data_IF_415939752434
#
_entry.id   IF_415939752434
#
_cell.length_a   1.000
_cell.length_b   1.000
_cell.length_c   1.000
_cell.angle_alpha   90.00
_cell.angle_beta   90.00
_cell.angle_gamma   90.00
#
_symmetry.space_group_name_H-M   'P 1'
#
loop_
_entity.id
_entity.type
_entity.pdbx_description
1 polymer ?
#
# COMPACT_ATOMS: atom_id res chain seq x y z
N UNK A 1 28.29 17.86 -26.18
CA UNK A 1 27.31 17.48 -25.43
C UNK A 1 26.12 17.66 -24.84
N UNK A 2 24.97 17.71 -24.91
CA UNK A 2 23.80 18.09 -24.62
C UNK A 2 23.62 17.24 -23.20
N UNK A 3 23.56 18.22 -22.10
CA UNK A 3 23.24 17.91 -20.78
C UNK A 3 22.16 17.41 -20.47
N UNK A 4 21.51 16.37 -20.49
CA UNK A 4 20.49 15.54 -20.63
C UNK A 4 19.70 16.17 -19.24
N UNK A 5 19.09 17.27 -19.00
CA UNK A 5 18.66 18.10 -17.90
C UNK A 5 17.49 17.08 -17.74
N UNK A 6 17.88 15.73 -16.61
CA UNK A 6 16.63 14.41 -16.43
C UNK A 6 15.18 15.68 -16.03
N UNK A 7 14.78 15.76 -16.37
CA UNK A 7 13.91 16.76 -15.72
C UNK A 7 12.57 15.68 -14.66
N UNK A 8 12.72 16.36 -13.21
CA UNK A 8 12.24 15.74 -11.85
C UNK A 8 11.05 14.80 -12.43
N UNK A 9 10.12 15.58 -13.11
CA UNK A 9 9.18 15.10 -14.19
C UNK A 9 9.06 14.16 -14.39
N UNK A 10 10.38 13.43 -15.17
CA UNK A 10 10.31 12.42 -16.08
C UNK A 10 10.73 11.23 -15.31
N UNK A 11 11.31 11.46 -14.14
CA UNK A 11 11.66 10.39 -13.05
C UNK A 11 10.16 9.88 -12.42
N UNK A 12 9.95 11.13 -12.13
CA UNK A 12 8.29 10.61 -11.44
C UNK A 12 7.34 9.53 -12.20
N UNK A 13 7.57 9.52 -13.90
CA UNK A 13 6.76 8.92 -14.67
C UNK A 13 7.37 8.11 -14.53
N UNK A 14 9.15 7.45 -15.02
CA UNK A 14 9.37 6.39 -15.41
C UNK A 14 8.83 5.89 -13.65
N UNK A 15 8.80 5.87 -12.53
CA UNK A 15 8.86 5.57 -11.07
C UNK A 15 7.48 5.07 -11.17
N UNK A 16 6.65 5.90 -11.40
CA UNK A 16 5.08 5.09 -11.08
C UNK A 16 4.87 3.65 -12.49
N UNK A 17 5.09 4.59 -14.06
CA UNK A 17 5.75 3.31 -14.80
C UNK A 17 6.32 1.63 -14.39
N UNK A 18 7.22 2.19 -13.59
CA UNK A 18 8.14 0.79 -12.90
C UNK A 18 6.85 0.21 -11.45
N UNK A 19 6.61 1.11 -10.97
CA UNK A 19 5.66 0.32 -10.34
C UNK A 19 4.18 -0.58 -10.62
N UNK A 20 3.61 0.22 -11.47
CA UNK A 20 2.85 -0.26 -11.98
C UNK A 20 3.23 -1.47 -12.96
N UNK A 21 4.36 -1.62 -13.67
CA UNK A 21 4.81 -2.88 -14.37
C UNK A 21 5.32 -4.14 -13.61
N UNK A 22 5.93 -3.13 -12.28
CA UNK A 22 6.49 -4.78 -11.67
C UNK A 22 5.45 -5.07 -10.72
N UNK A 23 4.51 -4.41 -10.24
CA UNK A 23 2.93 -4.87 -9.39
C UNK A 23 2.14 -5.73 -10.61
N UNK A 24 1.88 -5.40 -11.52
CA UNK A 24 1.24 -6.44 -12.57
C UNK A 24 1.79 -7.90 -12.54
N UNK A 25 3.59 -7.76 -12.91
CA UNK A 25 4.12 -8.75 -13.15
C UNK A 25 4.09 -9.76 -11.56
N UNK A 26 3.97 -9.03 -10.44
CA UNK A 26 3.97 -9.74 -9.41
C UNK A 26 2.62 -10.48 -9.10
N UNK A 27 1.24 -9.27 -9.44
CA UNK A 27 0.40 -10.03 -9.59
C UNK A 27 -0.13 -11.30 -10.56
N UNK A 28 0.52 -11.23 -11.95
CA UNK A 28 0.43 -12.48 -12.42
C UNK A 28 1.48 -13.70 -12.18
N UNK A 29 2.65 -13.49 -11.37
CA UNK A 29 2.85 -14.40 -10.68
C UNK A 29 2.41 -15.24 -9.64
N UNK A 30 2.00 -14.27 -8.72
CA UNK A 30 1.22 -14.61 -7.57
C UNK A 30 -0.12 -15.45 -7.88
N UNK A 31 -0.70 -15.17 -8.85
CA UNK A 31 -2.14 -15.64 -9.58
C UNK A 31 -1.91 -17.07 -10.27
N UNK A 32 -0.61 -17.20 -11.26
CA UNK A 32 0.12 -18.59 -11.56
C UNK A 32 0.25 -19.58 -11.04
N UNK A 33 0.63 -19.25 -10.02
CA UNK A 33 0.77 -20.27 -8.03
C UNK A 33 -0.15 -20.45 -7.67
N UNK A 34 -1.25 -19.37 -7.52
CA UNK A 34 -2.73 -19.30 -6.83
C UNK A 34 -3.00 -20.64 -7.26
N UNK A 35 -3.74 -20.75 -8.20
CA UNK A 35 -4.29 -21.35 -9.08
C UNK A 35 -3.92 -23.15 -9.12
N UNK A 36 -2.26 -23.71 -8.87
CA UNK A 36 -2.16 -24.67 -8.94
C UNK A 36 -1.98 -24.53 -7.28
N UNK A 37 -1.36 -23.89 -6.34
CA UNK A 37 -1.75 -24.39 -4.76
C UNK A 37 -3.51 -24.94 -4.51
N UNK A 38 -4.40 -23.94 -5.44
CA UNK A 38 -5.88 -24.34 -4.96
C UNK A 38 -6.01 -25.64 -5.56
N UNK A 39 -5.85 -25.77 -6.14
CA UNK A 39 -5.75 -27.77 -6.86
C UNK A 39 -4.97 -28.54 -6.40
N UNK A 40 -4.46 -28.73 -5.24
CA UNK A 40 -3.54 -29.72 -4.61
C UNK A 40 -2.14 -29.82 -5.25
N UNK A 41 -2.11 -29.23 -6.29
CA UNK A 41 -0.67 -30.09 -6.94
C UNK A 41 0.42 -28.73 -6.60
N UNK A 42 0.69 -29.04 -5.72
CA UNK A 42 2.12 -28.42 -4.59
C UNK A 42 3.44 -29.42 -5.36
N UNK A 43 4.11 -28.57 -6.05
CA UNK A 43 5.55 -28.57 -5.67
C UNK A 43 6.58 -28.09 -4.10
N UNK A 44 6.90 -28.87 -3.40
CA UNK A 44 7.15 -28.15 -2.06
C UNK A 44 8.30 -26.60 -2.15
N UNK A 45 8.81 -26.34 -2.86
CA UNK A 45 9.83 -25.58 -3.14
C UNK A 45 9.18 -23.83 -2.83
N UNK A 46 8.42 -23.78 -2.64
CA UNK A 46 7.80 -21.96 -2.19
C UNK A 46 7.31 -21.68 -1.21
N UNK A 47 7.01 -22.65 -0.45
CA UNK A 47 5.84 -22.21 0.90
C UNK A 47 7.26 -22.33 2.15
N UNK A 48 7.94 -21.00 1.97
CA UNK A 48 8.79 -20.41 3.11
C UNK A 48 7.86 -19.92 4.11
N UNK A 49 6.91 -20.16 3.98
CA UNK A 49 5.84 -18.98 4.93
C UNK A 49 4.66 -20.04 5.56
N UNK A 50 4.40 -20.05 6.59
CA UNK A 50 3.37 -21.08 7.51
C UNK A 50 2.21 -21.01 7.39
N UNK A 51 1.21 -20.22 6.56
CA UNK A 51 0.15 -20.20 6.19
C UNK A 51 -0.20 -19.43 4.63
N UNK A 52 0.53 -20.14 3.62
CA UNK A 52 0.34 -20.80 2.30
C UNK A 52 -1.07 -19.79 1.78
N UNK A 53 -1.56 -19.76 2.18
CA UNK A 53 -3.27 -19.31 1.36
C UNK A 53 -3.27 -17.52 1.72
N UNK A 54 -3.13 -17.71 3.40
CA UNK A 54 -3.37 -16.34 3.37
C UNK A 54 -1.99 -15.14 3.21
N UNK A 55 -0.81 -15.93 2.85
CA UNK A 55 0.11 -15.37 2.02
C UNK A 55 -0.55 -14.86 0.62
N UNK A 56 -0.58 -15.88 0.02
CA UNK A 56 -1.23 -15.67 -1.45
C UNK A 56 -2.10 -14.45 -1.79
N UNK A 57 -3.51 -14.66 -0.46
CA UNK A 57 -4.27 -13.55 -0.77
C UNK A 57 -3.95 -12.21 -0.59
N UNK A 58 -2.91 -11.88 0.94
CA UNK A 58 -2.21 -10.83 1.13
C UNK A 58 -1.00 -10.48 0.22
N UNK A 59 -0.64 -11.02 -0.88
CA UNK A 59 0.02 -10.63 -2.09
C UNK A 59 -0.39 -10.37 -3.02
N UNK A 60 -1.61 -10.66 -3.86
CA UNK A 60 -2.33 -10.83 -4.46
C UNK A 60 -3.53 -9.07 -4.46
N UNK A 61 -3.87 -8.90 -3.10
CA UNK A 61 -4.50 -7.95 -2.63
C UNK A 61 -3.26 -6.78 -2.11
N UNK A 62 -2.69 -6.64 -1.95
CA UNK A 62 -1.34 -5.59 -1.40
C UNK A 62 -1.09 -4.86 -3.33
N UNK A 63 -0.72 -6.21 -4.19
CA UNK A 63 -0.26 -5.93 -5.80
C UNK A 63 -1.11 -5.18 -6.65
N UNK A 64 -2.49 -5.58 -6.15
CA UNK A 64 -3.79 -5.30 -7.00
C UNK A 64 -4.12 -3.67 -6.26
N UNK A 65 -3.60 -3.26 -5.19
CA UNK A 65 -3.77 -2.11 -4.39
C UNK A 65 -2.84 -0.78 -4.60
N UNK A 66 -1.26 -1.90 -4.98
CA UNK A 66 -0.96 -1.05 -5.65
C UNK A 66 -0.51 -0.50 -7.46
N UNK A 67 -1.46 -1.31 -8.04
CA UNK A 67 -1.60 -1.11 -9.23
C UNK A 67 -2.68 0.34 -9.62
N UNK A 68 -3.24 -0.28 -8.75
CA UNK A 68 -4.74 0.77 -8.25
C UNK A 68 -3.60 2.24 -8.42
N UNK A 69 -3.32 2.17 -7.42
CA UNK A 69 -2.84 3.27 -6.39
C UNK A 69 -2.04 4.17 -7.59
N UNK A 70 -1.12 3.38 -8.59
CA UNK A 70 0.17 3.59 -9.35
C UNK A 70 -0.99 4.24 -10.56
N UNK A 71 -2.14 3.75 -10.98
CA UNK A 71 -2.79 4.09 -12.19
C UNK A 71 -3.43 5.82 -11.80
N UNK A 72 -3.82 5.57 -10.63
CA UNK A 72 -4.34 7.13 -9.68
C UNK A 72 -4.09 8.15 -9.63
N UNK A 73 -2.53 8.00 -10.09
CA UNK A 73 -1.60 8.95 -9.18
C UNK A 73 -0.87 9.34 -11.22
N UNK A 74 -0.73 8.56 -11.88
CA UNK A 74 -0.82 8.52 -13.13
C UNK A 74 -1.63 9.25 -13.81
N UNK A 75 -2.93 9.14 -13.35
CA UNK A 75 -3.79 10.20 -13.87
C UNK A 75 -4.15 11.73 -12.75
N UNK A 76 -3.85 11.48 -11.69
CA UNK A 76 -3.31 13.01 -10.87
C UNK A 76 -2.14 13.67 -11.45
N UNK A 77 -1.10 13.07 -11.90
CA UNK A 77 -0.12 13.58 -12.50
C UNK A 77 -0.17 14.17 -13.54
N UNK A 78 -1.32 13.49 -14.94
CA UNK A 78 -1.49 14.23 -15.74
C UNK A 78 -2.47 15.15 -16.21
N UNK A 79 -3.36 15.10 -14.74
CA UNK A 79 -4.18 16.02 -14.73
C UNK A 79 -3.65 17.59 -14.29
N UNK A 80 -2.73 17.22 -13.38
CA UNK A 80 -1.97 18.42 -12.91
C UNK A 80 -0.71 18.87 -14.05
N UNK A 81 -0.83 18.34 -14.68
CA UNK A 81 0.06 18.72 -16.29
C UNK A 81 -0.68 19.54 -16.79
N UNK A 82 -1.81 19.42 -16.85
CA UNK A 82 -3.17 20.17 -18.10
C UNK A 82 -3.57 21.08 -17.47
N UNK A 83 -3.91 21.16 -16.24
CA UNK A 83 -4.66 22.51 -15.55
C UNK A 83 -3.61 23.36 -14.87
N UNK A 84 -2.45 22.88 -14.35
CA UNK A 84 -1.88 23.30 -13.23
C UNK A 84 -2.21 23.72 -12.19
N UNK A 85 -3.19 23.81 -11.26
CA UNK A 85 -3.67 23.42 -10.11
C UNK A 85 -4.52 22.41 -9.73
N UNK A 86 -5.04 22.02 -8.28
CA UNK A 86 -5.44 20.78 -7.67
C UNK A 86 -6.81 21.29 -7.67
N UNK A 87 -7.76 20.07 -8.47
CA UNK A 87 -9.17 20.46 -8.06
C UNK A 87 -9.94 19.46 -6.92
N UNK A 88 -11.22 19.72 -6.98
CA UNK A 88 -12.02 18.64 -6.03
C UNK A 88 -12.52 17.39 -6.39
N UNK A 89 -11.48 17.09 -7.73
CA UNK A 89 -11.26 15.33 -8.30
C UNK A 89 -10.28 15.01 -8.09
N UNK A 90 -9.15 16.41 -7.68
CA UNK A 90 -7.69 15.85 -7.18
C UNK A 90 -7.75 15.49 -5.79
N UNK A 91 -8.90 16.44 -5.32
CA UNK A 91 -8.95 15.69 -3.53
C UNK A 91 -9.89 14.64 -3.38
N UNK A 92 -10.45 13.87 -3.97
CA UNK A 92 -11.27 12.45 -4.19
C UNK A 92 -10.17 11.93 -4.60
N UNK A 93 -9.00 11.75 -4.89
CA UNK A 93 -7.65 10.83 -5.72
C UNK A 93 -6.93 10.83 -4.17
N UNK A 94 -7.04 11.90 -4.03
CA UNK A 94 -6.25 11.57 -2.84
C UNK A 94 -6.34 10.88 -1.38
N UNK A 95 -8.26 11.10 -1.59
CA UNK A 95 -8.78 10.14 -0.49
C UNK A 95 -8.46 8.46 -1.22
N UNK A 96 -8.94 8.28 -2.46
CA UNK A 96 -8.36 7.03 -2.31
C UNK A 96 -7.26 6.55 -2.56
N UNK A 97 -6.29 7.15 -2.73
CA UNK A 97 -4.97 6.75 -2.22
C UNK A 97 -4.32 6.69 -0.99
N UNK A 98 -4.95 7.54 0.29
CA UNK A 98 -4.87 7.22 1.72
C UNK A 98 -6.17 6.07 2.08
N UNK A 99 -6.87 5.90 1.95
CA UNK A 99 -7.53 4.55 2.27
C UNK A 99 -6.48 3.23 1.94
N UNK A 100 -6.05 3.29 0.17
CA UNK A 100 -5.39 2.11 -0.19
C UNK A 100 -3.96 1.96 0.72
N UNK A 101 -3.62 3.34 1.44
CA UNK A 101 -2.62 2.71 2.31
C UNK A 101 -2.87 2.18 3.44
N UNK A 102 -4.16 2.75 4.02
CA UNK A 102 -4.63 2.14 4.90
C UNK A 102 -4.96 0.74 5.10
N UNK A 103 -5.62 0.13 3.85
CA UNK A 103 -6.14 -1.31 3.70
C UNK A 103 -4.63 -1.93 3.62
N UNK A 104 -3.32 -1.18 2.88
CA UNK A 104 -2.23 -2.09 3.20
C UNK A 104 -1.68 -2.30 4.14
N UNK A 105 -1.47 -1.00 5.04
CA UNK A 105 -1.50 -1.29 6.51
C UNK A 105 -2.15 -2.52 7.43
N UNK A 106 -3.60 -2.37 7.21
CA UNK A 106 -4.06 -3.48 7.77
C UNK A 106 -3.92 -4.79 7.50
N UNK A 107 -3.92 -5.00 5.95
CA UNK A 107 -3.10 -6.34 5.57
C UNK A 107 -2.08 -6.74 6.17
N UNK A 108 -1.48 -6.17 5.91
CA UNK A 108 0.02 -6.29 6.29
C UNK A 108 -0.03 -7.16 8.06
N UNK A 109 -0.77 -5.65 8.98
CA UNK A 109 -1.19 -6.34 10.22
C UNK A 109 -1.67 -7.46 10.48
N UNK A 110 -2.55 -7.89 9.48
CA UNK A 110 -3.59 -9.43 9.18
C UNK A 110 -2.62 -10.43 9.26
N UNK A 111 -2.01 -9.75 8.32
CA UNK A 111 -0.33 -11.02 8.02
C UNK A 111 0.67 -11.40 9.20
N UNK A 112 0.78 -10.40 9.56
CA UNK A 112 1.79 -10.36 11.42
C UNK A 112 1.00 -11.05 12.42
N UNK A 113 -0.27 -10.87 12.45
CA UNK A 113 -0.81 -11.35 13.89
C UNK A 113 -1.00 -12.97 13.12
N UNK A 114 -1.11 -13.40 12.15
CA UNK A 114 -1.48 -14.92 11.42
C UNK A 114 -0.07 -15.48 11.57
N UNK A 115 1.30 -14.73 10.88
CA UNK A 115 2.44 -15.53 11.09
C UNK A 115 2.60 -15.52 12.28
N UNK A 116 2.83 -14.70 13.36
CA UNK A 116 2.49 -15.30 14.98
C UNK A 116 1.40 -15.79 15.96
N UNK A 117 0.40 -16.23 15.23
CA UNK A 117 -0.58 -16.79 15.32
C UNK A 117 0.04 -18.60 15.34
N UNK A 118 0.48 -18.65 14.33
CA UNK A 118 0.69 -20.23 13.79
C UNK A 118 1.98 -20.75 14.74
N UNK A 119 2.95 -19.68 15.07
CA UNK A 119 4.14 -19.77 15.82
C UNK A 119 4.00 -20.24 17.35
N UNK A 120 2.71 -19.82 18.24
CA UNK A 120 2.05 -19.73 19.61
C UNK A 120 1.34 -21.45 18.89
N UNK A 121 1.95 -22.36 19.04
CA UNK A 121 1.13 -24.08 18.79
C UNK A 121 -0.28 -23.14 19.42
N UNK A 122 -1.62 -23.37 18.45
CA UNK A 122 -3.08 -23.51 18.76
C UNK A 122 -3.15 -24.17 20.75
N UNK A 123 -2.44 -25.02 21.13
CA UNK A 123 -2.66 -26.08 22.41
C UNK A 123 -2.10 -24.81 23.59
N UNK A 124 -1.54 -24.04 23.05
CA UNK A 124 -0.87 -23.05 24.10
C UNK A 124 -1.81 -21.51 24.54
N UNK A 125 -2.77 -21.68 23.64
CA UNK A 125 -3.70 -20.47 23.94
C UNK A 125 -4.52 -20.60 24.93
N UNK A 126 -4.90 -21.46 25.95
CA UNK A 126 -5.32 -21.78 27.29
C UNK A 126 -5.01 -20.86 28.24
N UNK A 127 -3.96 -20.29 28.17
CA UNK A 127 -3.08 -19.37 29.05
C UNK A 127 -3.23 -17.74 28.44
N UNK A 128 -3.91 -17.12 29.57
CA UNK A 128 -3.54 -15.73 29.58
C UNK A 128 -2.16 -14.97 29.23
N UNK A 129 -1.56 -15.64 29.90
CA UNK A 129 0.25 -15.29 29.31
C UNK A 129 0.95 -15.45 28.03
N UNK A 130 0.37 -16.89 27.50
CA UNK A 130 0.47 -16.71 26.42
C UNK A 130 -0.57 -15.77 25.17
N UNK A 131 -1.29 -15.19 25.67
CA UNK A 131 -1.99 -14.49 24.83
C UNK A 131 -1.51 -13.08 24.98
N UNK A 132 -1.22 -13.02 26.35
CA UNK A 132 -0.21 -11.35 26.16
C UNK A 132 1.00 -11.47 25.58
N UNK A 133 1.80 -12.21 25.70
CA UNK A 133 3.11 -12.66 25.19
C UNK A 133 3.04 -12.37 23.24
N UNK A 134 1.94 -13.30 23.05
CA UNK A 134 1.50 -13.07 21.61
C UNK A 134 1.39 -11.57 21.35
N UNK A 135 0.24 -10.88 21.92
CA UNK A 135 -0.11 -9.58 21.74
C UNK A 135 0.97 -8.52 21.65
N UNK A 136 2.10 -9.08 22.64
CA UNK A 136 3.50 -7.69 23.03
C UNK A 136 4.11 -8.22 21.74
N UNK A 137 4.08 -8.96 21.62
CA UNK A 137 5.36 -9.88 20.40
C UNK A 137 5.00 -9.24 18.73
N UNK A 138 3.60 -9.48 18.65
CA UNK A 138 2.90 -8.70 17.68
C UNK A 138 3.08 -7.26 17.57
N UNK A 139 2.45 -6.78 18.49
CA UNK A 139 3.32 -4.80 18.86
C UNK A 139 4.59 -4.73 18.80
N UNK A 140 5.96 -5.34 19.38
CA UNK A 140 6.59 -5.16 19.10
C UNK A 140 7.02 -5.46 17.60
N UNK A 141 6.78 -6.16 17.17
CA UNK A 141 6.86 -6.60 15.36
C UNK A 141 6.82 -5.59 14.48
N UNK A 142 5.39 -4.98 15.06
CA UNK A 142 4.92 -3.76 14.16
C UNK A 142 5.27 -2.43 14.51
N UNK A 143 5.62 -2.33 15.95
CA UNK A 143 6.20 -0.97 16.41
C UNK A 143 7.97 -0.98 15.74
N UNK A 144 9.02 -1.99 15.50
CA UNK A 144 9.82 -1.88 15.15
C UNK A 144 10.20 -1.60 13.61
N UNK A 145 9.13 -1.24 13.66
CA UNK A 145 9.24 -1.09 11.51
C UNK A 145 10.16 -2.20 10.96
N UNK A 146 9.82 -3.35 11.38
CA UNK A 146 10.59 -4.72 10.49
C UNK A 146 9.85 -4.69 9.17
N UNK A 147 8.32 -4.69 8.97
CA UNK A 147 7.46 -4.93 8.75
C UNK A 147 6.80 -3.25 8.09
N UNK A 148 6.80 -3.12 6.13
CA UNK A 148 6.42 -2.28 5.44
C UNK A 148 4.89 -1.13 6.02
N UNK A 149 4.27 -1.59 7.55
CA UNK A 149 2.88 -1.36 7.37
C UNK A 149 3.21 -0.09 8.06
N UNK A 150 3.99 -0.22 9.01
CA UNK A 150 4.61 1.46 9.80
C UNK A 150 4.63 2.93 8.42
N UNK A 151 5.72 2.14 7.41
CA UNK A 151 5.58 3.28 6.25
C UNK A 151 4.08 3.43 5.77
N UNK A 152 3.05 2.42 5.65
CA UNK A 152 2.04 2.65 4.95
C UNK A 152 1.05 3.29 5.70
N UNK A 153 1.06 3.52 6.86
CA UNK A 153 0.59 4.67 8.08
C UNK A 153 1.21 5.84 7.61
N UNK A 154 2.54 5.56 7.78
CA UNK A 154 3.18 7.34 7.99
C UNK A 154 2.85 7.73 6.62
N UNK A 155 2.86 7.29 5.23
CA UNK A 155 2.68 7.76 4.36
C UNK A 155 0.89 8.46 3.96
N UNK A 156 -0.21 7.40 4.81
CA UNK A 156 -1.52 7.78 4.80
C UNK A 156 -1.30 9.46 5.76
N UNK A 157 -0.58 9.03 6.75
CA UNK A 157 -0.69 10.96 7.67
C UNK A 157 0.05 11.61 6.52
N UNK A 158 0.61 11.49 5.92
CA UNK A 158 1.59 12.84 4.70
C UNK A 158 0.61 13.05 4.15
N UNK A 159 -0.38 12.00 3.22
CA UNK A 159 -1.16 12.66 2.12
C UNK A 159 -1.86 12.75 2.72
N UNK A 160 -2.92 12.61 4.23
CA UNK A 160 -3.80 13.41 4.22
C UNK A 160 -3.25 15.06 4.82
N UNK A 161 -2.33 15.07 5.63
CA UNK A 161 -1.70 16.58 5.85
C UNK A 161 -1.40 17.81 4.48
N UNK A 162 -1.27 16.71 3.23
CA UNK A 162 -1.16 17.43 2.23
C UNK A 162 -2.34 17.58 1.78
N UNK A 163 -3.28 16.72 1.70
CA UNK A 163 -4.86 17.11 1.30
C UNK A 163 -5.32 18.55 2.57
N UNK A 164 -4.92 18.39 3.37
CA UNK A 164 -5.94 19.46 4.45
C UNK A 164 -5.12 20.83 3.88
N UNK A 165 -3.89 21.14 3.60
CA UNK A 165 -2.77 22.29 2.90
C UNK A 165 -3.68 22.43 1.74
N UNK A 166 -4.41 21.81 0.66
CA UNK A 166 -5.14 21.76 -0.53
C UNK A 166 -5.81 21.78 -0.53
N UNK A 167 -6.47 21.48 0.65
CA UNK A 167 -8.08 22.05 0.88
C UNK A 167 -8.19 23.34 1.17
N UNK A 168 -7.12 23.91 2.25
CA UNK A 168 -7.35 25.31 2.89
C UNK A 168 -6.79 26.11 1.31
N UNK A 169 -5.82 25.58 0.52
CA UNK A 169 -5.43 26.91 0.00
C UNK A 169 -6.88 27.02 -1.63
N UNK A 170 -7.64 25.83 -1.90
CA UNK A 170 -8.43 25.81 -2.96
C UNK A 170 -10.00 26.59 -2.23
N UNK A 171 -9.83 26.94 -1.02
CA UNK A 171 -10.96 27.70 0.13
C UNK A 171 -10.46 29.17 -0.52
N UNK A 172 -9.29 29.30 0.15
CA UNK A 172 -8.54 30.94 -0.51
C UNK A 172 -9.01 31.06 -1.51
N UNK A 173 -8.45 30.29 -2.58
CA UNK A 173 -8.36 30.48 -4.10
C UNK A 173 -9.66 31.31 -4.47
N UNK A 174 -11.22 29.99 -3.80
CA UNK A 174 -12.64 30.44 -3.81
C UNK A 174 -12.97 31.85 -3.25
N UNK A 175 -12.66 32.11 -2.11
CA UNK A 175 -13.05 33.44 -1.94
C UNK A 175 -12.18 34.69 -2.07
N UNK A 176 -11.00 34.51 -3.07
CA UNK A 176 -10.32 35.70 -3.62
C UNK A 176 -10.98 35.36 -4.50
N UNK A 177 -11.30 34.94 -5.27
CA UNK A 177 -12.56 34.51 -6.89
C UNK A 177 -13.61 35.12 -6.23
N UNK A 178 -14.46 35.24 -5.54
CA UNK A 178 -15.36 35.47 -4.95
C UNK A 178 -15.29 37.31 -4.83
N UNK A 179 -14.21 37.87 -4.34
CA UNK A 179 -14.48 39.21 -4.55
C UNK A 179 -13.86 40.14 -5.53
N UNK A 180 -13.91 39.63 -6.53
CA UNK A 180 -13.79 40.08 -7.74
C UNK A 180 -14.67 40.03 -8.63
#
# INVERSE_FOLDING_TARGET
MRKVMFSKIFLIKIVLWATIFFSAQALIYHIRWFIPFLNHQTTPTLFADKMPMLWFIVQICSNSIFLIVGLLLLNLFRKYQRTGFFDKQTLRVFNAIIYSCLGLALLGIIQTIANNLYEVHLQQWTSTVSVANLALRSFTTLLIFKEPQTMYFLLAIILWSVKQFVTKALIIKHENESFV
#
